data_IF_037457134761
#
_entry.id   IF_037457134761
#
_cell.length_a   1.000
_cell.length_b   1.000
_cell.length_c   1.000
_cell.angle_alpha   90.00
_cell.angle_beta   90.00
_cell.angle_gamma   90.00
#
_symmetry.space_group_name_H-M   'P 1'
#
loop_
_entity.id
_entity.type
_entity.pdbx_description
1 polymer ?
#
# COMPACT_ATOMS: atom_id res chain seq x y z
N UNK A 1 -11.32 -4.91 -10.10
CA UNK A 1 -10.66 -5.85 -9.36
C UNK A 1 -11.03 -7.24 -9.40
N UNK A 2 -9.77 -8.51 -9.38
CA UNK A 2 -10.15 -10.09 -9.38
C UNK A 2 -9.60 -10.72 -8.32
N UNK A 3 -9.93 -11.85 -8.39
CA UNK A 3 -9.50 -13.03 -6.98
C UNK A 3 -7.61 -13.17 -6.97
N UNK A 4 -6.99 -13.58 -5.80
CA UNK A 4 -7.77 -13.45 -4.08
C UNK A 4 -8.20 -11.32 -3.92
N UNK A 5 -7.45 -10.72 -4.59
CA UNK A 5 -7.27 -9.58 -4.26
C UNK A 5 -8.76 -9.27 -3.46
N UNK A 6 -9.97 -9.76 -4.60
CA UNK A 6 -11.52 -8.83 -3.99
C UNK A 6 -12.03 -9.50 -3.10
N UNK A 7 -11.12 -10.77 -2.20
CA UNK A 7 -11.71 -11.18 -0.86
C UNK A 7 -11.65 -10.11 -0.01
N UNK A 8 -12.80 -10.03 0.52
CA UNK A 8 -12.43 -9.12 2.22
C UNK A 8 -11.70 -9.22 3.24
N UNK A 9 -10.91 -10.56 3.09
CA UNK A 9 -9.81 -10.93 3.97
C UNK A 9 -8.81 -10.54 3.56
N UNK A 10 -8.05 -10.13 2.30
CA UNK A 10 -6.99 -9.71 2.48
C UNK A 10 -6.87 -7.79 2.20
N UNK A 11 -5.76 -7.36 2.11
CA UNK A 11 -5.31 -6.08 1.90
C UNK A 11 -5.30 -5.81 0.18
N UNK A 12 -6.29 -5.09 -0.47
CA UNK A 12 -5.71 -5.01 -1.85
C UNK A 12 -4.77 -3.73 -2.06
N UNK A 13 -3.89 -3.68 -3.17
CA UNK A 13 -2.94 -2.44 -3.20
C UNK A 13 -3.17 -2.03 -4.36
N UNK A 14 -3.45 -0.76 -4.60
CA UNK A 14 -2.77 0.00 -5.67
C UNK A 14 -1.73 0.30 -6.36
N UNK A 15 -1.37 0.59 -7.45
CA UNK A 15 -0.04 0.79 -7.31
C UNK A 15 0.30 2.66 -7.86
N UNK A 16 0.86 3.61 -7.26
CA UNK A 16 1.22 4.78 -7.79
C UNK A 16 2.30 4.93 -8.06
N UNK A 17 2.74 5.98 -9.15
CA UNK A 17 3.90 6.99 -9.59
C UNK A 17 4.59 7.50 -8.22
N UNK A 18 5.66 7.91 -9.24
CA UNK A 18 6.47 9.19 -8.09
C UNK A 18 5.45 10.22 -7.82
N UNK A 19 5.06 10.71 -8.68
CA UNK A 19 3.81 12.12 -8.62
C UNK A 19 2.88 11.88 -8.06
N UNK A 20 2.54 10.47 -7.01
CA UNK A 20 1.40 9.89 -6.74
C UNK A 20 0.06 9.85 -7.57
N UNK A 21 0.28 9.82 -8.99
CA UNK A 21 -0.45 9.61 -10.02
C UNK A 21 -0.44 8.04 -9.81
N UNK A 22 -1.94 7.41 -10.72
CA UNK A 22 -2.57 6.11 -10.43
C UNK A 22 -1.98 5.86 -12.10
N UNK A 23 -0.96 4.87 -12.47
CA UNK A 23 -1.20 4.13 -13.77
C UNK A 23 -2.17 3.59 -14.31
N UNK A 24 -2.53 3.47 -15.82
CA UNK A 24 -3.78 2.97 -16.35
C UNK A 24 -4.12 1.72 -15.90
N UNK A 25 -3.29 0.60 -15.30
CA UNK A 25 -2.86 -0.80 -15.32
C UNK A 25 -2.82 -0.97 -13.58
N UNK A 26 -3.20 0.20 -13.03
CA UNK A 26 -3.00 0.09 -11.67
C UNK A 26 -4.31 -0.95 -11.13
N UNK A 27 -4.51 -1.38 -9.72
CA UNK A 27 -5.84 -2.05 -9.55
C UNK A 27 -6.74 -0.77 -9.17
N UNK A 28 -7.89 -1.14 -9.70
CA UNK A 28 -9.39 -0.35 -9.50
C UNK A 28 -10.26 -1.15 -9.04
N UNK A 29 -11.15 -0.58 -8.21
CA UNK A 29 -12.57 -0.75 -7.30
C UNK A 29 -12.81 -0.71 -6.10
N UNK A 30 -14.13 -1.21 -5.79
CA UNK A 30 -14.21 -1.00 -4.06
C UNK A 30 -13.21 -1.55 -3.19
N UNK A 31 -12.99 -2.73 -3.82
CA UNK A 31 -12.05 -3.59 -3.20
C UNK A 31 -10.51 -3.05 -2.63
N UNK A 32 -9.75 -2.01 -3.60
CA UNK A 32 -8.84 -1.32 -3.29
C UNK A 32 -8.83 -0.70 -1.93
N UNK A 33 -7.72 -0.71 -0.97
CA UNK A 33 -7.81 -0.72 0.46
C UNK A 33 -6.50 0.12 0.51
N UNK A 34 -5.66 0.14 -0.26
CA UNK A 34 -4.02 1.21 0.43
C UNK A 34 -3.50 1.17 -1.50
N UNK A 35 -2.81 2.42 -1.75
CA UNK A 35 -2.00 2.77 -2.44
C UNK A 35 -0.77 2.37 -2.15
N UNK A 36 0.45 2.06 -3.01
CA UNK A 36 1.54 2.16 -2.82
C UNK A 36 2.36 2.54 -3.93
N UNK A 37 3.71 2.78 -3.52
CA UNK A 37 4.97 2.71 -4.77
C UNK A 37 4.85 2.00 -5.48
N UNK A 38 4.75 1.74 -6.88
CA UNK A 38 4.46 0.62 -7.65
C UNK A 38 4.75 0.76 -9.36
N UNK A 39 5.75 2.07 -9.59
CA UNK A 39 6.12 2.25 -10.93
C UNK A 39 7.44 3.07 -11.19
N UNK A 40 8.35 2.37 -11.59
CA UNK A 40 9.89 2.40 -11.59
C UNK A 40 10.41 1.93 -10.23
N UNK A 41 9.99 0.84 -9.78
CA UNK A 41 10.49 0.23 -8.49
C UNK A 41 11.59 -0.23 -8.93
N UNK A 42 13.24 -0.04 -8.27
CA UNK A 42 14.28 -0.67 -8.35
C UNK A 42 14.34 -1.56 -7.14
N UNK A 43 14.97 -3.06 -7.28
CA UNK A 43 15.00 -4.09 -6.30
C UNK A 43 15.69 -5.11 -7.31
N UNK A 44 16.15 -6.14 -6.01
CA UNK A 44 17.10 -7.44 -6.11
C UNK A 44 16.27 -8.20 -7.08
N UNK A 45 17.59 -8.35 -8.15
CA UNK A 45 17.20 -9.32 -9.02
C UNK A 45 18.15 -10.54 -9.03
N UNK A 46 17.83 -11.41 -10.11
CA UNK A 46 18.80 -12.80 -10.48
C UNK A 46 20.46 -12.25 -10.85
N UNK A 47 21.25 -13.61 -10.37
CA UNK A 47 22.61 -13.35 -10.55
C UNK A 47 23.11 -11.75 -9.32
N UNK A 48 22.59 -12.08 -8.24
CA UNK A 48 23.74 -10.24 -7.42
C UNK A 48 22.89 -9.25 -8.06
N UNK A 49 22.33 -9.19 -9.32
CA UNK A 49 22.37 -8.04 -10.04
C UNK A 49 20.85 -6.90 -9.21
N UNK A 50 20.53 -5.86 -9.78
CA UNK A 50 19.26 -5.38 -9.52
C UNK A 50 18.39 -4.44 -11.08
N UNK A 51 17.23 -4.78 -10.95
CA UNK A 51 16.26 -4.63 -11.61
C UNK A 51 15.02 -3.58 -11.45
N UNK A 52 15.06 -2.44 -12.24
CA UNK A 52 13.04 -1.72 -12.22
C UNK A 52 12.08 -1.81 -12.83
N UNK A 53 11.58 -1.75 -12.42
CA UNK A 53 10.15 -2.67 -12.86
C UNK A 53 8.84 -1.80 -12.37
N UNK A 54 7.98 -2.27 -12.71
CA UNK A 54 7.00 -1.46 -12.69
C UNK A 54 5.46 -2.56 -12.45
N UNK A 55 4.55 -2.46 -11.28
CA UNK A 55 3.41 -3.41 -11.81
C UNK A 55 2.87 -3.25 -9.90
N UNK A 56 1.55 -3.77 -9.94
CA UNK A 56 0.83 -3.76 -8.55
C UNK A 56 1.49 -4.65 -7.58
N UNK A 57 2.40 -5.88 -8.30
CA UNK A 57 3.09 -6.65 -7.42
C UNK A 57 4.26 -6.02 -7.09
N UNK A 58 5.10 -4.88 -7.14
CA UNK A 58 6.16 -4.30 -6.65
C UNK A 58 5.19 -2.99 -5.73
N UNK A 59 4.15 -2.65 -5.71
CA UNK A 59 3.75 -1.94 -4.83
C UNK A 59 2.94 -2.87 -3.56
N UNK A 60 2.63 -3.81 -3.50
CA UNK A 60 2.15 -4.98 -2.43
C UNK A 60 3.43 -5.14 -1.57
N UNK A 61 4.91 -5.63 -1.83
CA UNK A 61 5.63 -5.35 -1.27
C UNK A 61 6.21 -4.87 -0.06
N UNK A 62 5.67 -3.45 -0.86
CA UNK A 62 5.70 -1.86 0.84
C UNK A 62 4.82 -1.82 1.46
N UNK A 63 3.49 -2.53 1.27
CA UNK A 63 2.53 -2.51 2.41
C UNK A 63 3.05 -3.89 3.21
N UNK A 64 3.32 -4.96 2.43
CA UNK A 64 3.70 -5.95 2.97
C UNK A 64 4.81 -5.71 4.22
N UNK A 65 5.82 -5.26 3.97
CA UNK A 65 7.02 -4.28 4.59
C UNK A 65 6.88 -3.29 6.11
N UNK A 66 5.29 -2.45 5.50
CA UNK A 66 5.14 -1.64 6.67
C UNK A 66 4.04 -2.30 7.83
N UNK A 67 3.66 -3.53 7.43
CA UNK A 67 2.91 -4.59 8.24
C UNK A 67 3.91 -5.52 8.95
N UNK A 68 4.97 -5.65 8.52
CA UNK A 68 6.24 -6.16 9.30
C UNK A 68 6.89 -5.42 10.02
N UNK A 69 6.88 -4.27 9.78
CA UNK A 69 7.29 -2.90 10.88
C UNK A 69 6.29 -2.36 12.03
N UNK A 70 5.26 -2.82 11.63
CA UNK A 70 3.89 -2.63 12.78
C UNK A 70 3.61 -3.83 13.89
N UNK A 71 3.79 -5.09 13.31
CA UNK A 71 4.25 -6.00 13.92
C UNK A 71 5.82 -5.96 14.75
N UNK A 72 6.73 -5.66 14.70
CA UNK A 72 7.63 -5.50 15.01
C UNK A 72 7.86 -4.29 16.03
N UNK A 73 6.95 -3.06 16.19
CA UNK A 73 6.62 -2.63 16.89
C UNK A 73 5.21 -2.73 18.42
N UNK A 74 4.46 -4.10 17.98
CA UNK A 74 3.93 -4.68 19.16
C UNK A 74 2.70 -4.37 18.44
N UNK A 75 1.95 -4.69 17.04
CA UNK A 75 0.84 -4.32 16.44
C UNK A 75 0.42 -5.60 16.01
N UNK A 76 -0.09 -6.64 17.03
CA UNK A 76 -0.09 -7.88 16.71
C UNK A 76 -1.50 -8.46 16.15
N UNK A 77 -2.79 -8.09 16.00
CA UNK A 77 -3.73 -8.67 15.52
C UNK A 77 -4.06 -8.02 13.66
N UNK A 78 -4.40 -8.83 13.49
CA UNK A 78 -4.91 -8.35 11.75
C UNK A 78 -5.96 -7.35 11.85
N UNK A 79 -6.89 -7.51 12.54
CA UNK A 79 -7.74 -6.31 13.01
C UNK A 79 -7.18 -4.97 13.26
N UNK A 80 -6.20 -5.02 14.11
CA UNK A 80 -5.28 -3.70 14.29
C UNK A 80 -4.70 -3.13 13.40
N UNK A 81 -3.99 -3.92 13.06
CA UNK A 81 -2.98 -3.97 11.62
C UNK A 81 -3.84 -2.76 10.65
N UNK A 82 -5.35 -4.05 10.14
CA UNK A 82 -5.74 -3.01 9.01
C UNK A 82 -6.34 -1.75 9.51
N UNK A 83 -6.90 -1.77 10.71
CA UNK A 83 -7.29 -0.44 11.29
C UNK A 83 -5.74 0.54 11.43
N UNK A 84 -5.25 0.40 11.51
CA UNK A 84 -3.88 1.34 11.50
C UNK A 84 -3.50 1.78 10.14
N UNK A 85 -3.89 0.82 9.33
CA UNK A 85 -3.60 1.16 7.83
C UNK A 85 -3.95 2.15 7.09
N UNK A 86 -5.57 1.98 7.70
CA UNK A 86 -6.63 2.80 7.04
C UNK A 86 -6.81 4.18 7.26
N UNK A 87 -6.32 4.10 8.59
CA UNK A 87 -6.12 5.56 9.80
C UNK A 87 -5.44 6.13 9.20
N UNK A 88 -4.29 6.12 8.75
CA UNK A 88 -3.06 6.23 8.49
C UNK A 88 -2.38 6.18 7.32
N UNK A 89 -3.24 6.06 6.55
CA UNK A 89 -2.89 6.01 5.21
C UNK A 89 -2.91 7.85 4.62
N UNK A 90 -1.80 8.60 4.12
CA UNK A 90 -2.08 9.49 3.33
C UNK A 90 -2.98 9.46 2.03
N UNK A 91 -4.49 10.11 2.33
CA UNK A 91 -5.46 10.25 1.64
C UNK A 91 -5.00 11.07 0.15
N UNK A 92 -5.64 10.27 -0.61
CA UNK A 92 -4.62 11.01 -1.99
C UNK A 92 -6.03 10.65 -2.88
N UNK A 93 -6.78 12.17 -3.95
CA UNK A 93 -7.79 11.26 -4.44
C UNK A 93 -9.13 12.25 -3.74
N UNK A 94 -10.09 11.45 -4.35
CA UNK A 94 -11.08 12.05 -3.12
C UNK A 94 -11.17 11.63 -1.61
N UNK A 95 -11.25 12.59 -0.88
CA UNK A 95 -11.62 12.03 0.89
C UNK A 95 -12.29 11.14 1.15
N UNK A 96 -10.99 10.11 1.90
CA UNK A 96 -11.27 9.08 2.59
C UNK A 96 -11.67 8.23 1.15
N UNK A 97 -12.47 7.02 1.40
CA UNK A 97 -12.08 5.42 0.56
C UNK A 97 -12.32 5.96 -0.71
N UNK A 98 -11.44 5.83 -1.99
CA UNK A 98 -11.88 5.82 -3.23
C UNK A 98 -11.54 4.49 -3.86
N UNK A 99 -11.83 4.44 -5.01
CA UNK A 99 -11.64 3.24 -6.06
C UNK A 99 -10.15 3.20 -6.74
N UNK A 100 -9.55 3.98 -6.25
CA UNK A 100 -8.06 4.51 -7.24
C UNK A 100 -6.85 4.12 -5.85
N UNK A 101 -7.19 4.51 -5.00
CA UNK A 101 -6.14 4.67 -4.02
C UNK A 101 -6.49 3.86 -2.68
N UNK A 102 -7.82 3.64 -2.32
CA UNK A 102 -8.21 2.92 -1.61
C UNK A 102 -8.60 4.32 -0.57
N UNK A 103 -7.93 4.16 1.47
CA UNK A 103 -7.65 4.67 2.12
C UNK A 103 -6.67 5.53 1.94
N UNK A 104 -5.85 5.08 1.06
CA UNK A 104 -4.77 6.31 0.56
C UNK A 104 -3.22 5.23 0.56
N UNK A 105 -2.14 6.46 0.43
CA UNK A 105 -1.19 6.33 0.33
C UNK A 105 0.16 5.47 1.54
N UNK A 106 0.35 4.43 1.47
CA UNK A 106 0.78 3.63 3.09
C UNK A 106 1.85 4.78 3.63
N UNK A 107 1.11 5.17 4.85
CA UNK A 107 2.61 5.77 5.85
C UNK A 107 3.41 4.94 6.71
N UNK A 108 4.94 4.60 6.72
CA UNK A 108 5.29 3.42 7.59
C UNK A 108 5.57 4.22 9.17
N UNK A 109 5.84 5.62 8.91
CA UNK A 109 6.33 6.28 9.94
C UNK A 109 4.80 6.28 10.75
N UNK A 110 3.61 6.77 10.75
CA UNK A 110 2.76 6.69 11.01
C UNK A 110 2.15 5.17 11.46
N UNK A 111 1.48 4.69 10.46
CA UNK A 111 1.32 3.08 11.39
C UNK A 111 1.85 2.61 12.18
N UNK A 112 3.11 3.19 12.57
CA UNK A 112 4.28 2.12 13.43
C UNK A 112 3.94 2.95 14.66
N UNK A 113 3.61 4.44 14.57
CA UNK A 113 3.79 4.99 15.98
C UNK A 113 2.49 5.60 16.14
N UNK A 114 1.51 5.41 15.49
CA UNK A 114 0.04 5.66 15.94
C UNK A 114 -0.10 7.49 15.87
N UNK A 115 0.93 7.98 15.52
CA UNK A 115 0.79 9.47 15.71
C UNK A 115 0.93 10.04 14.24
N UNK A 116 -0.11 11.10 14.05
CA UNK A 116 -0.17 11.46 12.70
C UNK A 116 0.93 12.85 12.38
N UNK A 117 1.82 12.71 11.91
CA UNK A 117 2.82 13.54 11.40
C UNK A 117 2.12 14.16 10.74
N UNK A 118 1.11 15.12 10.08
CA UNK A 118 0.48 15.99 9.05
C UNK A 118 1.70 17.07 8.43
N UNK A 119 2.29 16.78 7.02
CA UNK A 119 2.78 18.20 6.51
C UNK A 119 2.37 19.18 6.54
#
# INVERSE_FOLDING_TARGET
MIYPAKYSSVIAVAATAVDDSTPSWSAEGEEVELAAPGVSIRSTWNDGLYNTISGTSMASPHVAGVVALMLGAGVLSPAEVRAALQATADDLGATGHDNFYGYGLVDAEESTTGSQTNP
#
